data_IF_888742263944
#
_entry.id   IF_888742263944
#
_cell.length_a   1.000
_cell.length_b   1.000
_cell.length_c   1.000
_cell.angle_alpha   90.00
_cell.angle_beta   90.00
_cell.angle_gamma   90.00
#
_symmetry.space_group_name_H-M   'P 1'
#
loop_
_entity.id
_entity.type
_entity.pdbx_description
1 polymer ?
#
# COMPACT_ATOMS: atom_id res chain seq x y z
N UNK A 1 -9.31 -8.61 -25.32
CA UNK A 1 -9.14 -7.95 -24.51
C UNK A 1 -8.26 -8.38 -23.75
N UNK A 2 -7.15 -7.10 -23.21
CA UNK A 2 -5.68 -7.39 -22.80
C UNK A 2 -6.30 -7.11 -21.79
N UNK A 3 -5.47 -7.42 -20.15
CA UNK A 3 -5.30 -7.46 -18.69
C UNK A 3 -3.80 -6.88 -18.34
N UNK A 4 -3.61 -6.41 -17.48
CA UNK A 4 -2.87 -5.97 -17.18
C UNK A 4 -2.68 -6.28 -15.77
N UNK A 5 -1.30 -7.24 -15.44
CA UNK A 5 -1.69 -7.91 -14.10
C UNK A 5 -0.60 -7.37 -13.14
N UNK A 6 -1.23 -6.36 -12.95
CA UNK A 6 -0.25 -5.11 -11.93
C UNK A 6 0.01 -5.62 -10.41
N UNK A 7 -0.40 -6.32 -9.85
CA UNK A 7 -0.44 -7.26 -8.85
C UNK A 7 1.25 -8.38 -8.72
N UNK A 8 0.75 -8.92 -10.25
CA UNK A 8 2.18 -9.84 -10.36
C UNK A 8 3.43 -8.96 -11.01
N UNK A 9 2.67 -8.21 -11.66
CA UNK A 9 4.12 -6.89 -11.49
C UNK A 9 5.20 -6.20 -10.00
N UNK A 10 4.13 -5.58 -9.63
CA UNK A 10 4.58 -5.16 -8.18
C UNK A 10 5.00 -6.59 -7.12
N UNK A 11 4.74 -7.51 -7.17
CA UNK A 11 5.44 -8.39 -6.39
C UNK A 11 6.33 -9.32 -7.09
N UNK A 12 6.43 -9.31 -8.58
CA UNK A 12 7.66 -9.82 -9.07
C UNK A 12 9.24 -10.02 -8.33
N UNK A 13 9.68 -11.20 -7.88
CA UNK A 13 10.89 -11.28 -7.36
C UNK A 13 11.97 -11.00 -8.53
N UNK A 14 12.25 -10.69 -9.73
CA UNK A 14 12.72 -10.40 -11.08
C UNK A 14 12.97 -9.01 -10.89
N UNK A 15 11.93 -8.44 -10.43
CA UNK A 15 11.73 -6.74 -10.27
C UNK A 15 12.38 -6.43 -9.28
N UNK A 16 11.63 -6.79 -7.98
CA UNK A 16 11.63 -5.85 -6.65
C UNK A 16 12.44 -6.91 -5.91
N UNK A 17 13.71 -6.88 -5.61
CA UNK A 17 14.37 -7.09 -4.02
C UNK A 17 13.01 -7.40 -3.04
N UNK A 18 13.61 -8.86 -2.39
CA UNK A 18 12.60 -9.10 -1.28
C UNK A 18 11.14 -8.51 -1.61
N UNK A 19 10.50 -8.68 -2.82
CA UNK A 19 9.54 -8.45 -3.42
C UNK A 19 8.39 -8.59 -2.24
N UNK A 20 8.01 -9.44 -1.77
CA UNK A 20 7.27 -9.45 -0.70
C UNK A 20 7.02 -9.01 0.65
N UNK A 21 8.09 -8.01 1.14
CA UNK A 21 8.18 -7.52 2.33
C UNK A 21 8.05 -6.01 1.83
N UNK A 22 7.07 -5.78 2.98
CA UNK A 22 7.39 -4.35 3.32
C UNK A 22 8.61 -3.80 3.35
N UNK A 23 8.91 -2.66 2.60
CA UNK A 23 10.19 -2.22 3.01
C UNK A 23 10.08 -0.91 2.19
N UNK A 24 9.92 0.36 2.90
CA UNK A 24 9.56 1.65 2.16
C UNK A 24 10.70 2.27 2.07
N UNK A 25 11.86 1.99 2.35
CA UNK A 25 13.37 2.52 2.21
C UNK A 25 13.66 2.13 1.05
N UNK A 26 13.37 1.28 -0.09
CA UNK A 26 13.59 0.83 -1.51
C UNK A 26 13.28 2.39 -2.19
N UNK A 27 12.56 3.03 -1.44
CA UNK A 27 11.75 4.35 -2.06
C UNK A 27 12.55 5.43 -2.20
N UNK A 28 13.23 5.65 -1.04
CA UNK A 28 14.63 6.74 -0.96
C UNK A 28 14.85 6.79 -2.19
N UNK A 29 15.42 8.31 -2.19
CA UNK A 29 16.07 8.48 -3.72
C UNK A 29 15.66 8.69 -4.97
N UNK A 30 14.91 7.61 -5.37
CA UNK A 30 14.42 7.74 -6.51
C UNK A 30 13.31 8.43 -6.89
N UNK A 31 13.47 9.20 -7.86
CA UNK A 31 12.73 10.50 -8.25
C UNK A 31 11.55 9.57 -8.80
N UNK A 32 10.83 10.06 -7.82
CA UNK A 32 8.87 9.07 -8.39
C UNK A 32 8.47 7.92 -8.29
N UNK A 33 7.73 7.56 -8.17
CA UNK A 33 6.45 6.28 -8.16
C UNK A 33 6.30 5.63 -9.38
N UNK A 34 8.00 5.61 -10.23
CA UNK A 34 7.16 5.35 -12.07
C UNK A 34 8.69 5.69 -12.90
N UNK A 35 9.86 4.89 -11.82
CA UNK A 35 10.80 3.67 -12.59
C UNK A 35 10.47 2.65 -13.46
N UNK A 36 10.24 2.89 -14.82
CA UNK A 36 10.23 2.05 -15.54
C UNK A 36 9.12 0.90 -15.19
N UNK A 37 7.68 1.53 -14.83
CA UNK A 37 6.72 1.13 -14.82
C UNK A 37 6.40 -0.11 -13.68
N UNK A 38 7.36 -0.19 -12.83
CA UNK A 38 8.02 -1.54 -11.54
C UNK A 38 6.45 -1.20 -10.80
N UNK A 39 6.08 0.32 -10.71
CA UNK A 39 5.33 0.78 -9.11
C UNK A 39 4.24 1.46 -10.45
N UNK A 40 2.74 0.91 -10.36
CA UNK A 40 1.35 1.34 -11.01
C UNK A 40 0.11 1.38 -10.19
N UNK A 41 0.28 2.13 -8.79
CA UNK A 41 -0.82 1.79 -8.00
C UNK A 41 -2.31 2.55 -8.83
N UNK A 42 -1.62 3.57 -9.62
CA UNK A 42 -3.31 4.06 -9.92
C UNK A 42 -3.07 4.13 -11.19
N UNK A 43 -2.41 3.28 -12.12
CA UNK A 43 -2.41 2.75 -13.70
C UNK A 43 -1.50 3.76 -14.55
N UNK A 44 -1.62 3.87 -15.59
CA UNK A 44 -0.38 5.18 -16.09
C UNK A 44 -1.27 5.48 -17.68
N UNK A 45 -0.78 6.69 -18.18
CA UNK A 45 -1.22 7.16 -19.44
C UNK A 45 -2.44 7.75 -19.65
N UNK A 46 -3.00 7.59 -20.58
CA UNK A 46 -4.14 8.38 -21.03
C UNK A 46 -5.40 7.81 -19.97
N UNK A 47 -4.90 6.92 -19.42
CA UNK A 47 -6.44 5.82 -18.28
C UNK A 47 -5.82 5.56 -17.01
N UNK A 48 -4.61 6.48 -16.62
CA UNK A 48 -4.30 6.76 -15.48
C UNK A 48 -5.53 7.42 -13.98
N UNK A 49 -5.49 7.13 -13.00
CA UNK A 49 -6.71 7.32 -12.38
C UNK A 49 -6.68 8.84 -11.98
N UNK A 50 -7.99 9.29 -12.03
CA UNK A 50 -7.99 11.30 -12.08
C UNK A 50 -7.65 11.39 -10.90
N UNK A 51 -7.75 10.23 -10.11
CA UNK A 51 -7.73 10.81 -8.15
C UNK A 51 -6.58 10.24 -7.74
N UNK A 52 -5.45 10.19 -8.65
CA UNK A 52 -3.99 10.03 -7.87
C UNK A 52 -3.80 10.97 -7.19
N UNK A 53 -3.44 12.55 -7.25
CA UNK A 53 -3.22 13.24 -7.05
C UNK A 53 -3.90 13.63 -5.49
N UNK A 54 -5.30 13.49 -5.15
CA UNK A 54 -5.80 13.47 -4.36
C UNK A 54 -5.58 12.13 -3.55
N UNK A 55 -5.58 11.01 -3.58
CA UNK A 55 -5.43 9.60 -3.17
C UNK A 55 -3.95 9.93 -2.19
N UNK A 56 -3.00 10.40 -2.98
CA UNK A 56 -1.54 10.50 -2.27
C UNK A 56 -1.68 11.29 -1.45
N UNK A 57 -1.92 12.76 -1.61
CA UNK A 57 -2.61 13.59 -0.06
C UNK A 57 -3.06 13.44 0.75
N UNK A 58 -4.40 12.83 0.70
CA UNK A 58 -5.24 11.91 1.63
C UNK A 58 -4.55 10.82 2.28
N UNK A 59 -3.87 10.00 1.85
CA UNK A 59 -3.24 9.27 2.07
C UNK A 59 -2.05 9.83 3.36
N UNK A 60 -1.28 10.68 2.70
CA UNK A 60 -0.27 10.90 3.32
C UNK A 60 -0.40 11.80 4.85
N UNK A 61 -1.86 12.26 4.49
CA UNK A 61 -2.22 13.39 5.37
C UNK A 61 -2.48 12.32 6.71
N UNK A 62 -3.32 11.36 6.35
CA UNK A 62 -4.57 10.76 7.20
C UNK A 62 -3.27 9.53 8.26
N UNK A 63 -2.15 8.69 7.26
CA UNK A 63 -1.47 8.11 7.92
C UNK A 63 -0.71 9.07 8.44
N UNK A 64 -0.45 10.33 8.37
CA UNK A 64 0.71 10.85 9.44
C UNK A 64 -0.55 11.45 10.61
N UNK A 65 -1.48 11.85 10.46
CA UNK A 65 -2.37 11.85 11.64
C UNK A 65 -2.91 10.60 12.68
N UNK A 66 -2.75 9.58 12.22
CA UNK A 66 -3.18 8.46 12.96
C UNK A 66 -1.71 7.87 13.84
N UNK A 67 -0.49 8.00 12.84
CA UNK A 67 0.51 8.13 13.41
C UNK A 67 0.67 9.01 14.80
N UNK A 68 0.46 10.31 14.51
CA UNK A 68 1.08 11.42 15.46
C UNK A 68 0.05 11.40 16.79
N UNK A 69 -1.31 10.76 16.25
CA UNK A 69 -2.43 11.11 17.60
C UNK A 69 -2.52 9.78 18.64
N UNK A 70 -1.95 8.62 18.22
CA UNK A 70 -2.04 7.64 18.93
C UNK A 70 -1.02 6.18 18.62
N UNK A 71 -1.01 5.88 19.66
CA UNK A 71 -0.03 4.60 19.74
C UNK A 71 -0.89 3.42 19.08
N UNK A 72 -0.62 2.66 18.41
CA UNK A 72 -1.49 1.51 18.24
C UNK A 72 -0.58 0.23 18.83
N UNK A 73 -1.57 -0.60 19.14
CA UNK A 73 -1.60 -2.41 19.14
C UNK A 73 -2.43 -3.43 18.65
N UNK A 74 -1.92 -4.28 18.54
CA UNK A 74 -2.78 -5.35 18.19
C UNK A 74 -3.78 -6.05 19.77
N UNK A 75 -4.98 -6.31 18.88
CA UNK A 75 -5.65 -7.10 20.14
C UNK A 75 -5.36 -7.91 21.14
N UNK A 76 -4.56 -8.94 20.57
CA UNK A 76 -3.80 -9.86 20.89
C UNK A 76 -2.44 -10.51 20.54
N UNK A 77 -1.73 -11.09 20.79
CA UNK A 77 -0.19 -11.56 20.65
C UNK A 77 -0.06 -12.27 19.15
N UNK A 78 -0.97 -12.77 18.28
CA UNK A 78 -1.00 -12.88 17.37
C UNK A 78 -0.46 -12.03 16.08
N UNK A 79 -0.21 -11.98 15.20
CA UNK A 79 0.03 -11.07 13.89
C UNK A 79 -0.88 -10.74 13.15
N UNK A 80 -0.97 -9.87 12.71
CA UNK A 80 -2.39 -9.55 12.00
C UNK A 80 -2.39 -10.05 10.59
N UNK A 81 -3.46 -10.87 10.07
CA UNK A 81 -3.67 -11.43 9.15
C UNK A 81 -3.90 -11.14 8.13
N UNK A 82 -2.96 -10.96 7.09
CA UNK A 82 -2.77 -10.51 5.86
C UNK A 82 -3.07 -11.07 4.41
N UNK A 83 -4.10 -12.31 4.99
CA UNK A 83 -4.13 -12.82 3.34
C UNK A 83 -5.50 -11.69 2.65
N UNK A 84 -5.42 -11.83 1.69
CA UNK A 84 -6.61 -11.18 0.43
C UNK A 84 -7.97 -11.65 0.47
N UNK A 85 -9.29 -10.70 0.75
CA UNK A 85 -10.51 -11.32 0.33
C UNK A 85 -10.79 -11.39 -0.95
N UNK A 86 -11.86 -11.73 -1.39
CA UNK A 86 -12.33 -11.47 -2.93
C UNK A 86 -12.29 -10.13 -2.81
N UNK A 87 -12.63 -9.77 -4.13
CA UNK A 87 -13.19 -8.54 -5.05
C UNK A 87 -12.06 -7.60 -5.70
N UNK A 88 -12.20 -6.44 -6.38
CA UNK A 88 -11.61 -5.58 -7.20
C UNK A 88 -10.59 -4.95 -6.69
N UNK A 89 -10.80 -4.56 -5.57
CA UNK A 89 -9.83 -3.63 -4.61
C UNK A 89 -9.01 -4.48 -3.90
N UNK A 90 -8.85 -5.90 -3.89
CA UNK A 90 -7.45 -6.50 -2.39
C UNK A 90 -8.09 -5.94 -1.33
N UNK A 91 -9.36 -6.08 -0.93
CA UNK A 91 -9.63 -6.06 0.43
C UNK A 91 -8.77 -7.17 1.21
N UNK A 92 -8.91 -6.93 2.51
CA UNK A 92 -8.28 -7.95 3.40
C UNK A 92 -9.52 -8.79 3.89
N UNK A 93 -9.17 -10.46 4.00
CA UNK A 93 -10.11 -11.29 4.00
C UNK A 93 -11.00 -11.39 5.08
N UNK A 94 -10.40 -10.58 6.56
CA UNK A 94 -10.56 -10.25 7.56
C UNK A 94 -9.96 -8.95 7.92
N UNK A 95 -10.95 -8.07 8.43
CA UNK A 95 -11.11 -6.56 8.47
C UNK A 95 -9.91 -6.56 9.80
N UNK A 96 -8.91 -5.25 9.71
CA UNK A 96 -7.81 -5.37 10.32
C UNK A 96 -8.90 -4.46 12.16
N UNK A 97 -8.93 -5.12 13.46
CA UNK A 97 -8.93 -4.71 14.33
C UNK A 97 -7.95 -4.15 15.29
N UNK A 98 -7.74 -3.02 15.57
CA UNK A 98 -6.58 -2.77 16.67
C UNK A 98 -7.30 -1.87 17.76
N UNK A 99 -6.30 -1.95 18.39
CA UNK A 99 -6.23 -1.32 19.76
C UNK A 99 -5.47 0.46 19.52
N UNK A 100 -6.32 1.39 19.85
CA UNK A 100 -5.47 2.71 19.53
C UNK A 100 -5.52 3.48 21.01
N UNK A 101 -4.57 3.76 21.16
CA UNK A 101 -4.87 5.37 22.47
C UNK A 101 -4.42 6.31 22.09
N UNK A 102 -4.76 7.75 22.61
CA UNK A 102 -4.15 8.63 22.87
C UNK A 102 -2.62 8.50 23.23
N UNK A 103 -1.95 9.72 21.83
CA UNK A 103 -0.63 9.85 22.12
C UNK A 103 -0.82 11.39 23.64
N UNK A 104 -0.01 11.65 24.26
CA UNK A 104 0.36 12.87 24.75
C UNK A 104 0.39 14.00 24.50
#
# INVERSE_FOLDING_TARGET
>A
MLLVNLWAIQNDPKIWDDSRKFKPERFEGLEATRDGFKLMPFGSGRRGCPGEGLAVRMVGLGLGSVIQCFDWERVGKELVDMAEGTGLTMPKAQPLIAKCTPRP
#
